data_IF_356675547211
#
_entry.id   IF_356675547211
#
_cell.length_a   1.000
_cell.length_b   1.000
_cell.length_c   1.000
_cell.angle_alpha   90.00
_cell.angle_beta   90.00
_cell.angle_gamma   90.00
#
_symmetry.space_group_name_H-M   'P 1'
#
loop_
_entity.id
_entity.type
_entity.pdbx_description
1 polymer ?
#
# COMPACT_ATOMS: atom_id res chain seq x y z
N UNK A 1 15.25 -61.58 2.21
CA UNK A 1 14.06 -60.96 1.82
C UNK A 1 13.65 -59.76 2.70
N UNK A 2 13.80 -60.33 4.13
CA UNK A 2 13.14 -59.17 5.17
C UNK A 2 13.43 -57.77 5.08
N UNK A 3 14.89 -57.72 4.48
CA UNK A 3 15.48 -56.06 4.35
C UNK A 3 15.25 -55.49 3.26
N UNK A 4 14.77 -56.17 2.15
CA UNK A 4 14.69 -55.34 1.41
C UNK A 4 13.22 -54.80 1.12
N UNK A 5 12.42 -55.82 1.95
CA UNK A 5 10.99 -55.45 2.69
C UNK A 5 10.97 -54.13 2.99
N UNK A 6 11.80 -53.94 4.50
CA UNK A 6 12.18 -52.73 5.30
C UNK A 6 12.48 -51.50 4.37
N UNK A 7 13.50 -51.75 3.94
CA UNK A 7 14.02 -50.61 3.17
C UNK A 7 13.27 -49.62 2.04
N UNK A 8 12.31 -50.78 1.21
CA UNK A 8 11.31 -50.54 0.08
C UNK A 8 10.59 -49.42 0.84
N UNK A 9 9.68 -50.40 2.17
CA UNK A 9 8.87 -49.52 2.94
C UNK A 9 9.57 -48.08 3.41
N UNK A 10 10.66 -47.94 3.99
CA UNK A 10 11.15 -46.76 4.55
C UNK A 10 11.37 -45.97 3.32
N UNK A 11 11.75 -46.31 2.19
CA UNK A 11 11.14 -45.61 1.01
C UNK A 11 10.18 -44.69 0.27
N UNK A 12 9.08 -45.70 0.74
CA UNK A 12 7.78 -45.54 0.17
C UNK A 12 7.09 -44.43 1.18
N UNK A 13 7.68 -44.67 2.76
CA UNK A 13 7.01 -43.56 3.74
C UNK A 13 7.45 -41.98 3.07
N UNK A 14 8.68 -42.05 2.66
CA UNK A 14 9.76 -40.61 2.86
C UNK A 14 8.82 -39.96 1.65
N UNK A 15 8.76 -41.04 0.68
CA UNK A 15 8.35 -40.26 -0.73
C UNK A 15 6.76 -39.43 -0.17
N UNK A 16 6.20 -40.44 0.43
CA UNK A 16 4.66 -40.09 0.86
C UNK A 16 5.04 -38.54 2.06
N UNK A 17 5.44 -38.58 2.29
CA UNK A 17 6.18 -37.35 3.30
C UNK A 17 6.29 -36.63 2.58
N UNK A 18 7.43 -36.67 1.85
CA UNK A 18 7.92 -35.24 0.77
C UNK A 18 6.58 -35.03 -0.34
N UNK A 19 5.73 -35.87 -1.03
CA UNK A 19 4.52 -35.60 -1.54
C UNK A 19 3.25 -35.22 -0.94
N UNK A 20 2.63 -35.09 0.42
CA UNK A 20 2.42 -34.42 1.57
C UNK A 20 2.86 -33.05 1.69
N UNK A 21 3.73 -33.35 1.90
CA UNK A 21 4.86 -31.57 2.02
C UNK A 21 5.00 -30.82 1.00
N UNK A 22 4.44 -31.02 -0.31
CA UNK A 22 4.08 -30.07 -1.60
C UNK A 22 2.66 -29.30 -1.37
N UNK A 23 2.69 -28.24 0.18
CA UNK A 23 1.20 -27.45 0.23
C UNK A 23 1.67 -26.66 -1.04
N UNK A 24 0.59 -26.38 -1.88
CA UNK A 24 0.01 -25.31 -2.74
C UNK A 24 -0.12 -23.80 -1.72
N UNK A 25 1.31 -23.21 -1.72
CA UNK A 25 1.38 -21.98 -1.22
C UNK A 25 0.33 -21.40 -1.67
N UNK A 26 -1.02 -21.95 -0.80
CA UNK A 26 -2.69 -20.80 -0.75
C UNK A 26 -1.78 -19.61 -1.34
N UNK A 27 -2.37 -19.09 -2.75
CA UNK A 27 -2.08 -17.86 -3.11
C UNK A 27 -2.64 -16.57 -2.38
N UNK A 28 -1.73 -15.77 -1.68
CA UNK A 28 -2.24 -14.87 -1.07
C UNK A 28 -3.16 -13.51 -1.44
N UNK A 29 -3.78 -13.83 -1.28
CA UNK A 29 -5.02 -12.91 -1.65
C UNK A 29 -5.45 -12.09 -1.11
N UNK A 30 -5.46 -10.35 -0.79
CA UNK A 30 -6.52 -9.91 0.38
C UNK A 30 -7.72 -9.75 -0.26
N UNK A 31 -7.88 -9.16 1.15
CA UNK A 31 -9.67 -8.66 1.49
C UNK A 31 -9.75 -7.66 0.88
N UNK A 32 -10.62 -7.03 0.51
CA UNK A 32 -10.83 -5.69 -0.55
C UNK A 32 -12.28 -4.89 -0.29
N UNK A 33 -12.35 -3.90 0.60
CA UNK A 33 -13.49 -3.27 1.08
C UNK A 33 -13.48 -2.67 -0.22
N UNK A 34 -14.87 -2.09 -0.56
CA UNK A 34 -15.86 -1.34 -1.08
C UNK A 34 -16.06 -0.20 -1.00
N UNK A 35 -15.32 1.27 -1.96
CA UNK A 35 -15.25 2.48 -1.61
C UNK A 35 -16.75 2.67 -1.61
N UNK A 36 -17.51 3.59 -1.11
CA UNK A 36 -18.41 3.74 -1.39
C UNK A 36 -18.90 5.38 -1.40
N UNK A 37 -17.94 6.34 -1.10
CA UNK A 37 -17.95 7.91 -1.48
C UNK A 37 -17.68 7.75 -2.79
N UNK A 38 -18.19 8.32 -3.51
CA UNK A 38 -18.54 8.86 -4.87
C UNK A 38 -17.42 9.84 -5.27
N UNK A 39 -17.35 10.81 -4.28
CA UNK A 39 -16.49 12.11 -4.48
C UNK A 39 -15.02 11.66 -4.50
N UNK A 40 -14.98 10.80 -3.54
CA UNK A 40 -13.30 10.16 -2.95
C UNK A 40 -13.06 9.07 -4.22
N UNK A 41 -14.11 8.45 -4.77
CA UNK A 41 -13.89 7.81 -6.00
C UNK A 41 -13.42 8.50 -7.38
N UNK A 42 -13.75 8.99 -7.24
CA UNK A 42 -13.74 10.17 -8.49
C UNK A 42 -12.18 10.80 -8.56
N UNK A 43 -12.03 11.07 -7.45
CA UNK A 43 -11.07 12.32 -6.78
C UNK A 43 -9.89 11.36 -7.49
N UNK A 44 -9.94 9.65 -7.07
CA UNK A 44 -9.07 9.08 -7.39
C UNK A 44 -8.98 8.52 -8.58
N UNK A 45 -9.91 8.44 -9.09
CA UNK A 45 -9.72 8.37 -10.47
C UNK A 45 -8.97 9.65 -11.36
N UNK A 46 -9.38 10.52 -11.02
CA UNK A 46 -8.41 11.97 -11.54
C UNK A 46 -7.05 12.14 -11.38
N UNK A 47 -6.77 11.58 -10.28
CA UNK A 47 -5.15 11.48 -9.64
C UNK A 47 -4.92 10.54 -10.76
N UNK A 48 -5.12 9.11 -11.21
CA UNK A 48 -4.19 8.22 -11.64
C UNK A 48 -4.40 8.83 -13.20
N UNK A 49 -4.47 9.81 -13.66
CA UNK A 49 -4.90 10.19 -15.14
C UNK A 49 -3.84 11.42 -15.39
N UNK A 50 -3.10 11.51 -14.05
CA UNK A 50 -1.70 12.59 -14.01
C UNK A 50 -0.18 12.00 -14.40
N UNK A 51 0.44 12.56 -15.65
CA UNK A 51 1.56 12.36 -16.01
C UNK A 51 2.35 12.33 -15.08
N UNK A 52 2.69 12.71 -13.86
CA UNK A 52 3.47 13.13 -13.22
C UNK A 52 3.77 12.10 -11.85
N UNK A 53 3.20 11.09 -12.25
CA UNK A 53 3.52 9.55 -11.49
C UNK A 53 4.76 8.88 -12.38
N UNK A 54 5.97 9.06 -11.49
CA UNK A 54 6.51 8.02 -11.84
C UNK A 54 7.03 7.11 -10.74
N UNK A 55 7.25 6.00 -11.56
CA UNK A 55 7.64 4.71 -10.51
C UNK A 55 9.08 4.84 -10.08
N UNK A 56 8.91 4.41 -8.55
CA UNK A 56 10.66 4.72 -7.73
C UNK A 56 11.57 3.50 -8.58
N UNK A 57 11.00 2.24 -9.11
CA UNK A 57 11.73 1.58 -10.36
C UNK A 57 11.31 1.36 -12.05
N UNK A 58 12.55 1.71 -12.57
CA UNK A 58 11.69 1.35 -13.65
C UNK A 58 11.35 0.09 -13.93
N UNK A 59 10.52 -0.11 -14.78
CA UNK A 59 9.56 -1.04 -15.16
C UNK A 59 8.72 -1.55 -14.09
N UNK A 60 8.29 -0.98 -13.01
CA UNK A 60 7.73 -1.50 -11.92
C UNK A 60 6.39 -0.13 -12.27
N UNK A 61 5.08 -0.63 -11.82
CA UNK A 61 3.86 -0.80 -11.78
C UNK A 61 4.03 1.15 -10.50
N UNK A 62 3.24 1.74 -11.12
CA UNK A 62 2.66 2.89 -9.71
C UNK A 62 1.40 2.50 -9.17
N UNK A 63 1.11 2.12 -8.20
CA UNK A 63 -0.11 2.19 -7.45
C UNK A 63 -0.76 3.85 -6.87
N UNK A 64 -1.96 3.75 -6.81
CA UNK A 64 -2.49 5.13 -6.44
C UNK A 64 -2.66 4.30 -4.35
N UNK A 65 -1.59 4.81 -3.63
CA UNK A 65 -2.13 5.13 -2.31
C UNK A 65 -2.81 6.29 -1.69
N UNK A 66 -3.85 6.31 -0.74
CA UNK A 66 -4.76 7.42 -0.24
C UNK A 66 -4.46 6.98 1.58
N UNK A 67 -4.03 8.51 1.81
CA UNK A 67 -3.47 8.55 3.62
C UNK A 67 -4.28 9.14 3.84
N UNK A 68 -4.84 8.70 4.51
CA UNK A 68 -6.27 8.60 5.77
C UNK A 68 -6.35 9.32 7.28
N UNK A 69 -6.43 10.88 7.10
CA UNK A 69 -5.94 11.71 8.57
C UNK A 69 -7.23 11.84 9.16
N UNK A 70 -7.36 11.63 9.90
CA UNK A 70 -8.80 12.09 11.11
C UNK A 70 -8.11 13.68 11.13
N UNK A 71 -8.60 14.58 11.74
CA UNK A 71 -8.59 15.88 11.62
C UNK A 71 -9.19 16.07 13.10
N UNK A 72 -10.51 15.61 12.82
CA UNK A 72 -12.22 15.42 13.92
C UNK A 72 -12.55 14.64 13.69
N UNK A 73 -13.71 14.57 14.52
CA UNK A 73 -15.08 13.98 14.42
C UNK A 73 -15.98 13.84 13.02
N UNK A 74 -15.65 15.25 12.57
CA UNK A 74 -16.59 15.56 11.45
C UNK A 74 -15.52 15.68 9.83
N UNK A 75 -14.23 16.01 10.43
CA UNK A 75 -13.32 16.02 9.27
C UNK A 75 -12.00 15.17 9.10
N UNK A 76 -12.12 14.92 7.55
CA UNK A 76 -11.21 13.73 7.19
C UNK A 76 -10.46 14.48 6.15
N UNK A 77 -9.07 14.31 5.83
CA UNK A 77 -8.33 14.30 5.02
C UNK A 77 -7.89 13.23 4.16
N UNK A 78 -7.78 12.93 2.74
CA UNK A 78 -7.46 11.80 1.67
C UNK A 78 -6.30 12.74 1.36
N UNK A 79 -5.44 11.87 1.43
CA UNK A 79 -4.01 12.17 0.72
C UNK A 79 -3.80 11.00 -0.32
N UNK A 80 -3.92 11.64 -1.83
CA UNK A 80 -3.91 10.59 -2.86
C UNK A 80 -2.50 10.70 -3.07
N UNK A 81 -1.06 9.81 -3.50
CA UNK A 81 0.09 9.54 -3.55
C UNK A 81 0.41 8.31 -4.03
N UNK A 82 1.26 8.71 -5.02
CA UNK A 82 2.09 7.29 -5.58
C UNK A 82 2.47 6.07 -4.68
N UNK A 83 2.50 4.93 -5.42
CA UNK A 83 2.97 3.64 -3.92
C UNK A 83 3.72 2.88 -5.33
N UNK A 84 5.09 3.00 -5.14
CA UNK A 84 5.52 2.84 -5.82
C UNK A 84 6.87 2.01 -5.70
N UNK A 85 7.21 2.09 -4.02
CA UNK A 85 8.28 1.62 -3.09
C UNK A 85 7.86 0.45 -2.25
N UNK A 86 7.81 -1.01 -2.07
CA UNK A 86 7.61 -2.06 -1.12
C UNK A 86 8.11 -1.37 0.20
N UNK A 87 9.46 -1.43 -0.10
CA UNK A 87 9.99 -1.00 1.38
C UNK A 87 9.02 0.23 2.44
N UNK A 88 8.09 1.18 2.15
CA UNK A 88 7.00 1.69 2.80
C UNK A 88 6.07 0.73 3.48
N UNK A 89 6.29 -0.58 3.24
CA UNK A 89 5.55 -1.27 3.98
C UNK A 89 5.57 -1.65 5.40
N UNK A 90 6.91 -0.81 5.75
CA UNK A 90 7.83 -1.42 7.32
C UNK A 90 7.81 -0.02 7.86
N UNK A 91 7.37 1.45 7.19
CA UNK A 91 6.84 2.48 7.51
C UNK A 91 5.43 2.83 7.47
N UNK A 92 4.49 2.30 6.94
CA UNK A 92 3.03 2.90 6.15
C UNK A 92 2.95 1.50 6.02
N UNK A 93 1.96 0.68 6.70
CA UNK A 93 1.02 -0.83 6.77
C UNK A 93 0.20 0.05 5.52
N UNK A 94 0.07 -0.70 4.83
CA UNK A 94 -1.06 -1.14 4.04
C UNK A 94 -2.74 -1.32 5.12
N UNK A 95 -3.27 -1.00 5.68
CA UNK A 95 -4.43 -0.30 6.50
C UNK A 95 -5.59 -1.72 5.60
N UNK A 96 -6.25 -1.50 4.51
CA UNK A 96 -6.96 -2.27 3.39
C UNK A 96 -7.06 -1.46 1.93
N UNK A 97 -7.41 -2.86 1.66
CA UNK A 97 -7.67 -2.36 -0.13
C UNK A 97 -8.74 -2.03 -0.42
N UNK A 98 -8.89 -0.95 -1.36
CA UNK A 98 -10.02 -0.95 -2.05
C UNK A 98 -10.00 -1.05 -3.49
N UNK A 99 -10.58 -1.75 -4.65
CA UNK A 99 -10.82 -1.46 -5.99
C UNK A 99 -11.79 -0.47 -6.65
N UNK A 100 -10.88 0.29 -7.42
CA UNK A 100 -11.63 1.68 -7.55
C UNK A 100 -10.95 1.45 -9.52
N UNK A 101 -12.16 1.40 -9.88
CA UNK A 101 -11.84 2.02 -11.19
C UNK A 101 -11.22 0.74 -11.77
N UNK A 102 -11.58 -0.99 -11.40
CA UNK A 102 -10.68 -2.00 -11.98
C UNK A 102 -8.97 -2.65 -11.19
N UNK A 103 -8.92 -1.13 -10.50
CA UNK A 103 -7.45 -1.20 -9.88
C UNK A 103 -7.61 -1.28 -8.17
N UNK A 104 -6.63 -2.15 -8.09
CA UNK A 104 -6.69 -1.66 -7.10
C UNK A 104 -6.00 -0.73 -5.71
N UNK A 105 -5.95 0.09 -5.13
CA UNK A 105 -5.89 1.00 -4.36
C UNK A 105 -5.71 1.10 -2.86
N UNK A 106 -4.53 1.17 -2.13
CA UNK A 106 -3.86 1.10 -0.90
C UNK A 106 -4.28 2.07 0.15
N UNK A 107 -5.10 1.63 0.92
CA UNK A 107 -5.57 2.46 2.18
C UNK A 107 -4.68 2.72 3.69
N UNK A 108 -4.06 3.68 3.93
CA UNK A 108 -2.82 3.99 5.31
C UNK A 108 -3.36 4.51 5.86
N UNK A 109 -3.69 4.39 7.04
CA UNK A 109 -4.69 4.98 8.13
C UNK A 109 -3.25 5.48 8.69
N UNK A 110 -3.83 7.20 8.76
CA UNK A 110 -2.74 7.99 9.25
C UNK A 110 -2.59 7.79 11.17
N UNK A 111 -3.47 7.25 11.77
CA UNK A 111 -3.68 6.49 13.00
C UNK A 111 -2.67 5.61 13.58
N UNK A 112 -1.97 5.73 14.51
CA UNK A 112 -0.93 5.04 15.31
C UNK A 112 0.59 4.37 14.34
N UNK A 113 0.40 5.96 13.27
CA UNK A 113 2.03 5.86 12.60
C UNK A 113 2.47 7.11 13.37
N UNK A 114 3.69 6.20 14.01
CA UNK A 114 4.57 7.56 14.97
C UNK A 114 5.60 8.14 13.30
N UNK A 115 5.60 9.45 13.75
CA UNK A 115 6.07 10.07 13.49
C UNK A 115 8.05 10.19 13.51
N UNK A 116 8.46 9.94 14.11
CA UNK A 116 10.03 9.98 15.04
C UNK A 116 10.17 8.30 15.39
N UNK A 117 9.35 7.29 15.31
CA UNK A 117 10.13 5.84 15.54
C UNK A 117 8.62 4.92 14.70
N UNK A 118 8.86 4.77 13.36
CA UNK A 118 7.96 4.07 12.45
C UNK A 118 8.27 2.89 12.96
N UNK A 119 9.53 2.09 13.43
CA UNK A 119 9.61 0.90 14.17
C UNK A 119 8.49 0.50 15.10
N UNK A 120 8.23 1.78 15.82
CA UNK A 120 6.97 1.29 16.62
C UNK A 120 6.12 1.65 16.97
N UNK A 121 5.34 1.94 15.10
CA UNK A 121 3.93 1.89 14.91
C UNK A 121 3.18 0.69 15.51
N UNK A 122 1.25 1.51 16.28
CA UNK A 122 0.78 0.67 17.00
C UNK A 122 0.47 -0.21 15.48
N UNK A 123 0.41 -0.55 14.59
CA UNK A 123 -0.14 -1.46 14.06
C UNK A 123 0.96 -1.56 12.62
N UNK A 124 1.56 -2.44 12.96
CA UNK A 124 2.10 -3.61 11.82
C UNK A 124 2.06 -4.40 10.75
N UNK A 125 2.08 -4.46 9.41
CA UNK A 125 1.99 -5.68 8.31
C UNK A 125 2.94 -6.83 9.24
N UNK A 126 1.92 -8.03 9.39
CA UNK A 126 2.94 -9.47 9.49
C UNK A 126 3.90 -9.80 8.77
N UNK A 127 5.14 -10.11 8.92
CA UNK A 127 6.09 -10.81 8.14
C UNK A 127 5.56 -11.06 7.18
N UNK A 128 4.31 -12.57 7.04
CA UNK A 128 4.12 -13.22 5.85
C UNK A 128 3.27 -12.33 5.38
N UNK A 129 2.44 -11.23 5.19
CA UNK A 129 1.80 -10.86 4.73
C UNK A 129 2.21 -9.77 3.70
N UNK A 130 3.71 -8.52 4.46
CA UNK A 130 4.58 -8.43 4.01
C UNK A 130 4.98 -9.04 2.89
N UNK A 131 5.54 -9.96 3.17
CA UNK A 131 6.22 -11.23 1.66
C UNK A 131 5.17 -11.21 0.50
N UNK A 132 3.95 -11.33 1.00
CA UNK A 132 2.64 -12.08 0.40
C UNK A 132 2.49 -10.90 -0.77
N UNK A 133 2.31 -9.78 0.22
CA UNK A 133 2.11 -8.50 -0.72
C UNK A 133 3.50 -7.66 -1.92
N UNK A 134 4.46 -7.84 -1.35
CA UNK A 134 5.56 -8.09 -2.19
C UNK A 134 5.58 -8.73 -3.60
N UNK A 135 5.32 -10.16 -3.17
CA UNK A 135 5.31 -11.06 -4.50
C UNK A 135 3.89 -11.11 -5.42
N UNK A 136 3.20 -9.98 -4.46
CA UNK A 136 2.03 -9.55 -5.75
C UNK A 136 1.77 -8.39 -6.70
N UNK A 137 2.36 -7.70 -6.07
CA UNK A 137 2.44 -6.38 -6.23
C UNK A 137 3.72 -6.00 -7.31
N UNK A 138 4.55 -6.37 -6.32
CA UNK A 138 6.41 -5.76 -6.54
C UNK A 138 6.73 -7.21 -7.05
N UNK A 139 6.60 -8.26 -7.69
CA UNK A 139 7.21 -9.36 -7.93
C UNK A 139 8.72 -9.77 -8.41
N UNK A 140 9.49 -8.51 -8.90
CA UNK A 140 10.46 -8.46 -9.22
C UNK A 140 11.57 -8.32 -8.38
N UNK A 141 12.53 -8.46 -8.58
CA UNK A 141 13.96 -7.73 -7.80
C UNK A 141 14.36 -6.02 -8.23
N UNK A 142 14.16 -5.16 -7.42
CA UNK A 142 14.51 -4.03 -7.95
C UNK A 142 15.98 -3.17 -7.73
N UNK A 143 16.35 -2.51 -8.44
CA UNK A 143 17.88 -2.34 -8.60
C UNK A 143 17.35 -0.51 -8.01
N UNK A 144 18.12 0.55 -7.36
CA UNK A 144 18.30 1.77 -7.93
C UNK A 144 19.16 2.06 -8.78
N UNK A 145 19.09 3.47 -9.46
CA UNK A 145 20.45 3.77 -10.57
C UNK A 145 21.98 3.29 -10.86
N UNK A 146 22.25 2.77 -9.59
CA UNK A 146 23.49 2.62 -8.97
C UNK A 146 24.02 0.91 -8.96
N UNK A 147 22.66 0.47 -9.15
CA UNK A 147 22.99 -1.16 -8.89
C UNK A 147 23.02 -1.80 -7.96
N UNK A 148 22.33 -0.91 -6.93
CA UNK A 148 22.39 -1.48 -5.52
C UNK A 148 21.07 -2.13 -5.50
N UNK A 149 20.55 -2.89 -4.69
CA UNK A 149 19.78 -3.37 -3.97
C UNK A 149 19.34 -2.34 -3.11
N UNK A 150 18.17 -1.10 -3.03
CA UNK A 150 17.56 -0.26 -2.27
C UNK A 150 16.89 0.65 -3.35
N UNK A 151 16.16 1.79 -2.26
CA UNK A 151 15.41 2.35 -2.79
C UNK A 151 15.77 3.57 -3.35
N UNK A 152 14.96 3.29 -4.72
CA UNK A 152 15.60 4.50 -5.71
C UNK A 152 14.47 5.64 -5.38
N UNK A 153 14.63 6.69 -4.21
CA UNK A 153 13.35 7.94 -4.37
C UNK A 153 13.30 8.66 -5.46
N UNK A 154 12.29 8.45 -5.78
CA UNK A 154 12.02 9.91 -7.03
C UNK A 154 11.11 11.08 -5.91
N UNK A 155 11.59 12.12 -6.60
CA UNK A 155 11.51 13.13 -5.64
C UNK A 155 9.92 13.58 -5.84
N UNK A 156 9.43 14.16 -4.48
CA UNK A 156 8.49 14.82 -4.36
C UNK A 156 7.31 14.63 -5.19
N UNK A 157 6.51 13.57 -5.17
CA UNK A 157 5.28 13.56 -6.31
C UNK A 157 4.16 14.35 -6.02
N UNK A 158 3.87 15.52 -7.12
CA UNK A 158 2.36 16.08 -6.62
C UNK A 158 1.62 15.14 -5.56
N UNK A 159 1.59 15.52 -4.83
CA UNK A 159 -0.03 15.24 -3.84
C UNK A 159 -1.12 15.96 -4.06
N UNK A 160 -2.66 15.13 -3.74
CA UNK A 160 -3.57 15.37 -3.92
C UNK A 160 -4.24 15.54 -2.59
N UNK A 161 -4.73 16.89 -1.95
CA UNK A 161 -5.17 16.54 -0.99
C UNK A 161 -6.51 17.01 -0.74
N UNK A 162 -7.48 16.03 -0.19
CA UNK A 162 -8.53 16.44 -0.59
C UNK A 162 -9.31 16.62 1.29
N UNK A 163 -9.78 17.20 1.64
CA UNK A 163 -10.93 17.60 2.90
C UNK A 163 -12.17 17.33 2.76
N UNK A 164 -12.80 16.23 3.50
CA UNK A 164 -13.79 16.07 3.59
C UNK A 164 -14.48 16.30 4.92
N UNK A 165 -15.72 17.13 4.79
CA UNK A 165 -16.35 17.41 6.46
C UNK A 165 -17.88 16.75 5.85
N UNK A 166 -18.19 15.78 6.89
CA UNK A 166 -19.27 15.40 7.12
C UNK A 166 -19.65 14.12 5.25
N UNK A 167 -18.73 13.55 5.28
CA UNK A 167 -18.57 12.90 4.20
C UNK A 167 -18.31 13.28 2.75
N UNK A 168 -18.73 15.15 2.49
CA UNK A 168 -18.63 15.78 2.07
C UNK A 168 -17.29 16.18 1.69
N UNK A 169 -16.52 16.58 -0.06
CA UNK A 169 -16.02 17.10 -0.57
C UNK A 169 -15.81 18.62 -0.44
N UNK A 170 -15.03 19.23 0.86
CA UNK A 170 -15.24 20.64 0.65
C UNK A 170 -13.66 21.16 0.59
N UNK A 171 -12.31 20.22 0.22
CA UNK A 171 -11.23 21.09 -0.11
C UNK A 171 -10.46 20.16 -0.75
N UNK A 172 -9.81 20.75 -2.31
CA UNK A 172 -9.04 20.20 -3.34
C UNK A 172 -7.98 20.86 -3.15
N UNK A 173 -6.79 20.21 -2.90
CA UNK A 173 -5.37 21.12 -3.57
C UNK A 173 -4.30 20.10 -3.63
N UNK A 174 -3.74 20.58 -4.28
CA UNK A 174 -2.47 19.97 -5.13
C UNK A 174 -1.26 20.50 -5.05
N UNK A 175 -0.34 19.64 -4.50
CA UNK A 175 0.97 20.75 -4.21
C UNK A 175 1.95 19.37 -4.08
N UNK A 176 3.52 20.14 -4.02
CA UNK A 176 4.81 19.18 -3.46
C UNK A 176 4.52 19.25 -2.24
N UNK A 177 4.99 17.94 -1.64
CA UNK A 177 4.89 17.59 -0.32
C UNK A 177 5.15 16.24 0.76
N UNK A 178 4.85 16.47 1.69
CA UNK A 178 4.50 15.53 2.76
C UNK A 178 3.17 15.31 2.56
N UNK A 179 2.92 14.11 3.42
CA UNK A 179 1.02 13.50 3.71
C UNK A 179 0.89 14.01 4.78
N UNK A 180 1.53 14.73 5.54
CA UNK A 180 1.55 15.69 6.79
C UNK A 180 1.89 17.03 5.95
N UNK A 181 1.75 17.74 5.38
CA UNK A 181 2.20 19.48 4.82
C UNK A 181 0.90 19.91 5.29
N UNK A 182 0.96 21.10 5.80
CA UNK A 182 0.06 22.01 6.11
C UNK A 182 -0.45 22.62 4.88
N UNK A 183 -2.06 22.47 4.20
CA UNK A 183 -1.71 23.15 3.07
C UNK A 183 -3.39 24.47 3.09
N UNK A 184 -3.05 25.55 2.81
CA UNK A 184 -4.50 26.26 2.33
C UNK A 184 -5.82 25.41 2.09
N UNK A 185 -6.47 25.81 3.01
CA UNK A 185 -8.37 25.33 1.91
C UNK A 185 -9.06 26.83 2.46
N UNK A 186 -10.10 26.59 1.71
CA UNK A 186 -11.42 27.63 2.11
C UNK A 186 -12.59 26.60 1.99
N UNK A 187 -13.54 27.42 3.57
CA UNK A 187 -14.37 27.12 3.74
C UNK A 187 -15.27 27.79 3.73
N UNK A 188 -16.54 27.59 2.69
CA UNK A 188 -17.47 29.11 2.90
C UNK A 188 -16.68 30.40 3.18
N UNK A 189 -15.85 30.26 2.03
CA UNK A 189 -14.90 31.86 1.71
C UNK A 189 -14.00 32.11 2.92
N UNK A 190 -13.54 31.10 3.79
CA UNK A 190 -12.77 31.79 4.51
C UNK A 190 -11.46 31.02 4.28
N UNK A 191 -10.65 31.63 4.55
CA UNK A 191 -9.23 30.32 4.48
C UNK A 191 -8.62 30.28 5.78
N UNK A 192 -8.27 28.55 5.70
CA UNK A 192 -8.08 28.32 6.57
C UNK A 192 -6.43 27.33 6.44
N UNK A 193 -5.43 27.68 7.14
CA UNK A 193 -4.17 26.42 7.19
C UNK A 193 -4.37 25.27 7.74
N UNK A 194 -4.22 24.39 7.47
CA UNK A 194 -4.13 23.11 7.98
C UNK A 194 -2.99 22.24 7.26
#
# INVERSE_FOLDING_TARGET
MKTKVLFNTVAAVILLLVLCGCREEKNCDFDRLVLNNKALEREIIEYRKREDQHPAYEGTKVYTSVWCKEINDSTVRYVLRPFSDPAELDKYPVSFICKVDGEDVFFIMGCGVSKTDYKNNFFKMSERNKACFKKKYFPKIYYNRNGKLGPYCYSHPLLTYLTFVNDSLVGNNIGYGDVNAKVLIFIDEKPYWW
#
